data_IF_320271759379
#
_entry.id   IF_320271759379
#
_cell.length_a   1.000
_cell.length_b   1.000
_cell.length_c   1.000
_cell.angle_alpha   90.00
_cell.angle_beta   90.00
_cell.angle_gamma   90.00
#
_symmetry.space_group_name_H-M   'P 1'
#
loop_
_entity.id
_entity.type
_entity.pdbx_description
1 polymer ?
#
# COMPACT_ATOMS: atom_id res chain seq x y z
N UNK A 1 -1.86 -8.79 0.87
CA UNK A 1 -1.28 -8.68 -0.69
C UNK A 1 0.26 -8.57 -0.81
N UNK A 2 1.08 -8.35 -1.64
CA UNK A 2 2.58 -8.04 -1.78
C UNK A 2 3.31 -7.24 -0.81
N UNK A 3 4.26 -7.73 -0.01
CA UNK A 3 4.58 -6.40 0.62
C UNK A 3 5.50 -5.31 0.12
N UNK A 4 4.81 -3.87 0.66
CA UNK A 4 5.83 -2.78 -0.26
C UNK A 4 6.28 -1.94 0.89
N UNK A 5 7.01 -1.16 1.08
CA UNK A 5 7.77 -0.38 1.24
C UNK A 5 7.84 0.79 0.79
N UNK A 6 7.35 2.06 0.80
CA UNK A 6 7.32 3.80 0.88
C UNK A 6 8.80 4.40 1.47
N UNK A 7 9.25 5.20 0.35
CA UNK A 7 10.19 6.02 0.51
C UNK A 7 9.62 6.84 2.09
N UNK A 8 10.75 6.65 3.22
CA UNK A 8 10.58 6.89 4.19
C UNK A 8 9.27 6.44 5.34
N UNK A 9 9.23 5.27 4.95
CA UNK A 9 8.30 4.40 5.93
C UNK A 9 9.36 3.25 6.04
N UNK A 10 9.81 3.15 7.62
CA UNK A 10 10.39 1.52 8.07
C UNK A 10 9.26 0.32 7.68
N UNK A 11 7.92 0.83 8.37
CA UNK A 11 7.09 -0.29 7.71
C UNK A 11 7.04 -0.86 6.61
N UNK A 12 6.37 -1.99 6.67
CA UNK A 12 6.05 -3.01 5.39
C UNK A 12 4.37 -2.26 5.46
N UNK A 13 4.00 -1.95 4.30
CA UNK A 13 2.52 -2.04 3.69
C UNK A 13 2.20 -3.45 2.48
N UNK A 14 1.08 -3.30 2.56
CA UNK A 14 0.00 -3.88 1.27
C UNK A 14 0.37 -3.21 -0.37
N UNK A 15 1.05 -4.01 -1.00
CA UNK A 15 0.93 -3.14 -1.89
C UNK A 15 0.05 -3.94 -3.18
N UNK A 16 -0.81 -3.09 -3.95
CA UNK A 16 -1.66 -3.43 -4.69
C UNK A 16 -1.27 -2.95 -5.86
N UNK A 17 -1.28 -4.17 -7.05
CA UNK A 17 -1.18 -3.79 -8.25
C UNK A 17 -2.34 -3.55 -9.04
N UNK A 18 -2.04 -2.78 -10.34
CA UNK A 18 -3.33 -1.61 -11.09
C UNK A 18 -4.54 -1.34 -10.08
N UNK A 19 -4.10 -0.60 -8.94
CA UNK A 19 -5.26 -0.43 -7.88
C UNK A 19 -4.94 1.22 -8.29
N UNK A 20 -5.80 2.15 -8.92
CA UNK A 20 -5.71 3.70 -8.48
C UNK A 20 -5.75 4.29 -6.78
N UNK A 21 -5.70 3.21 -6.19
CA UNK A 21 -5.43 3.51 -4.67
C UNK A 21 -6.21 2.05 -3.55
N UNK A 22 -5.91 2.57 -2.84
CA UNK A 22 -6.30 1.62 -1.27
C UNK A 22 -7.49 1.32 -1.26
N UNK A 23 -7.62 -0.18 -1.10
CA UNK A 23 -8.86 -0.57 -0.85
C UNK A 23 -9.83 0.05 0.26
N UNK A 24 -10.83 0.22 0.71
CA UNK A 24 -11.31 0.97 2.21
C UNK A 24 -11.52 -0.33 2.93
N UNK A 25 -11.79 -1.45 2.48
CA UNK A 25 -12.05 -2.40 3.20
C UNK A 25 -11.31 -3.13 4.47
N UNK A 26 -10.19 -2.81 4.14
CA UNK A 26 -8.84 -3.57 4.65
C UNK A 26 -8.28 -2.34 6.36
N UNK A 27 -9.02 -1.00 6.11
CA UNK A 27 -8.81 -0.24 7.24
C UNK A 27 -7.87 0.52 6.94
N UNK A 28 -7.07 0.85 5.58
CA UNK A 28 -5.44 1.49 5.16
C UNK A 28 -6.00 3.17 5.61
N UNK A 29 -5.36 3.60 6.30
CA UNK A 29 -5.12 5.09 6.67
C UNK A 29 -4.14 6.00 6.15
N UNK A 30 -3.41 4.94 5.61
CA UNK A 30 -2.19 5.51 4.92
C UNK A 30 -1.55 4.64 3.37
N UNK A 31 -1.32 5.36 2.58
CA UNK A 31 -1.14 5.00 1.11
C UNK A 31 0.13 5.24 0.20
N UNK A 32 1.15 5.09 -0.11
CA UNK A 32 1.93 5.53 -1.45
C UNK A 32 1.30 5.13 -2.48
N UNK A 33 1.84 6.41 -3.98
CA UNK A 33 1.82 5.79 -5.21
C UNK A 33 2.99 4.73 -5.46
N UNK A 34 3.06 3.88 -6.02
CA UNK A 34 4.27 3.40 -6.32
C UNK A 34 3.77 3.16 -7.95
N UNK A 35 5.26 3.81 -9.32
CA UNK A 35 5.33 3.27 -10.13
C UNK A 35 5.40 1.73 -10.44
N UNK A 36 5.00 1.14 -11.63
CA UNK A 36 3.84 2.36 -12.57
C UNK A 36 2.19 1.43 -11.99
N UNK A 37 1.59 2.26 -11.62
CA UNK A 37 0.27 2.18 -11.32
C UNK A 37 -0.08 1.20 -10.18
N UNK A 38 0.78 0.91 -9.19
CA UNK A 38 0.81 0.07 -8.07
C UNK A 38 0.29 0.91 -6.75
N UNK A 39 -0.30 0.63 -5.82
CA UNK A 39 -0.13 1.64 -4.52
C UNK A 39 0.22 0.73 -3.57
N UNK A 40 0.79 1.16 -2.24
CA UNK A 40 1.14 0.65 -1.40
C UNK A 40 0.31 1.11 0.00
N UNK A 41 0.07 0.76 0.66
CA UNK A 41 -1.17 0.41 1.92
C UNK A 41 -0.93 0.29 3.17
N UNK A 42 -1.06 1.03 4.15
CA UNK A 42 -0.72 1.00 5.75
C UNK A 42 -1.60 1.06 6.49
N UNK A 43 -1.96 0.39 7.84
CA UNK A 43 -1.04 -0.35 7.88
C UNK A 43 -1.12 -2.05 6.86
N UNK A 44 0.21 -2.84 7.35
CA UNK A 44 -0.40 -4.20 6.53
C UNK A 44 -1.63 -4.54 7.23
N UNK A 45 -2.39 -5.12 6.17
CA UNK A 45 -3.63 -6.19 6.78
C UNK A 45 -2.77 -7.49 6.89
N UNK A 46 -3.17 -8.26 8.00
CA UNK A 46 -2.26 -9.29 8.22
C UNK A 46 -3.24 -10.73 7.35
#
# INVERSE_FOLDING_TARGET
ALPCRCEGKTEYGDKWIFHGGCPNDYGYNDRCFMKPGSVCCYPKYE
#
